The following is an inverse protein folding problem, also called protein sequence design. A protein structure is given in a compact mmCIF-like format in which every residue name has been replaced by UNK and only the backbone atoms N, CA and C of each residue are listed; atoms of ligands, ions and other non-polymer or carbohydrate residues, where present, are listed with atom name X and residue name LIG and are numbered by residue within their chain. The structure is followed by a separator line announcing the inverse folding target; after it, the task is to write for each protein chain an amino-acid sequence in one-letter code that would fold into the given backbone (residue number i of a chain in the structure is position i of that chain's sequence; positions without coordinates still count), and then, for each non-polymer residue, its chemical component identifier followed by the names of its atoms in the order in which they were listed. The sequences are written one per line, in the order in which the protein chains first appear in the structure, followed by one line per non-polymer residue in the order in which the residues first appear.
data_IF_263188820773
#
_entry.id   IF_263188820773
#
_cell.length_a   1.000
_cell.length_b   1.000
_cell.length_c   1.000
_cell.angle_alpha   90.00
_cell.angle_beta   90.00
_cell.angle_gamma   90.00
#
_symmetry.space_group_name_H-M   'P 1'
#
loop_
_entity.id
_entity.type
_entity.pdbx_description
1 polymer ?
#
# COMPACT_ATOMS: atom_id res chain seq x y z
N UNK A 1 15.77 10.48 19.47
CA UNK A 1 16.48 9.66 18.37
C UNK A 1 17.17 10.82 17.30
N UNK A 2 18.10 10.36 16.67
CA UNK A 2 18.71 11.17 16.34
C UNK A 2 17.44 11.32 14.24
N UNK A 3 17.50 12.03 13.67
CA UNK A 3 16.80 12.12 12.66
C UNK A 3 17.28 11.15 10.98
N UNK A 4 16.79 10.60 10.58
CA UNK A 4 17.08 10.37 9.86
C UNK A 4 17.69 10.78 8.66
N UNK A 5 19.16 10.52 8.08
CA UNK A 5 19.33 11.75 7.14
C UNK A 5 18.87 11.63 5.88
N UNK A 6 18.10 13.42 5.36
CA UNK A 6 17.48 13.39 4.73
C UNK A 6 17.82 12.80 3.49
N UNK A 7 19.28 12.85 2.62
CA UNK A 7 19.47 12.25 1.53
C UNK A 7 19.24 10.97 1.35
N UNK A 8 18.74 9.96 2.72
CA UNK A 8 18.68 8.47 2.20
C UNK A 8 16.96 8.93 2.12
N UNK A 9 16.60 9.02 2.76
CA UNK A 9 15.06 9.05 2.81
C UNK A 9 14.59 10.02 1.84
N UNK A 10 15.21 11.07 1.20
CA UNK A 10 14.69 11.62 -0.22
C UNK A 10 15.01 10.74 -1.41
N UNK A 11 15.55 9.70 -1.52
CA UNK A 11 15.90 9.14 -2.40
C UNK A 11 14.97 9.17 -3.48
N UNK A 12 15.31 8.31 -4.30
CA UNK A 12 14.52 8.84 -5.90
C UNK A 12 14.44 7.31 -5.69
N UNK A 13 13.22 6.92 -7.12
CA UNK A 13 12.46 6.16 -7.21
C UNK A 13 12.06 6.30 -8.94
N UNK A 14 12.47 4.83 -10.08
CA UNK A 14 12.31 5.04 -11.19
C UNK A 14 10.66 4.72 -11.25
N UNK A 15 10.00 5.00 -11.84
CA UNK A 15 8.17 4.32 -11.86
C UNK A 15 8.28 2.66 -12.93
N UNK A 16 9.47 3.03 -13.62
CA UNK A 16 9.60 1.86 -14.69
C UNK A 16 10.05 0.30 -13.44
N UNK A 17 10.31 0.84 -12.31
CA UNK A 17 11.27 -0.23 -11.48
C UNK A 17 10.32 -0.48 -10.28
N UNK A 18 8.84 0.17 -10.36
CA UNK A 18 7.96 -0.08 -9.46
C UNK A 18 7.29 -1.42 -9.96
N UNK A 19 7.17 -2.57 -9.04
CA UNK A 19 6.17 -3.66 -9.25
C UNK A 19 4.52 -3.36 -9.78
N UNK A 20 4.17 -3.08 -11.12
CA UNK A 20 2.74 -3.13 -10.94
C UNK A 20 2.13 -4.70 -11.25
N UNK A 21 1.26 -4.55 -9.77
CA UNK A 21 0.63 -5.76 -9.75
C UNK A 21 -0.51 -5.70 -10.46
N UNK A 22 -0.38 -6.07 -12.22
CA UNK A 22 -1.61 -5.34 -13.05
C UNK A 22 -2.40 -6.92 -12.69
N UNK A 23 -3.76 -6.51 -12.89
CA UNK A 23 -4.71 -7.74 -12.34
C UNK A 23 -6.31 -7.57 -13.15
N UNK A 24 -6.89 -8.32 -13.98
CA UNK A 24 -7.89 -7.86 -14.45
C UNK A 24 -8.95 -7.40 -13.63
N UNK A 25 -9.46 -7.58 -12.55
CA UNK A 25 -10.38 -7.29 -11.67
C UNK A 25 -9.73 -6.43 -10.30
N UNK A 26 -10.68 -5.25 -9.84
CA UNK A 26 -9.90 -4.48 -8.54
C UNK A 26 -11.02 -4.62 -8.10
N UNK A 27 -11.21 -4.72 -6.33
CA UNK A 27 -11.97 -4.82 -5.45
C UNK A 27 -11.75 -4.00 -4.64
N UNK A 28 -12.38 -2.79 -4.08
CA UNK A 28 -12.19 -1.47 -3.02
C UNK A 28 -13.84 -1.57 -2.26
N UNK A 29 -13.48 -2.15 -1.52
CA UNK A 29 -14.51 -2.99 -0.85
C UNK A 29 -15.09 -1.69 0.43
N UNK A 30 -14.26 -0.95 0.91
CA UNK A 30 -14.09 0.89 1.56
C UNK A 30 -14.93 2.10 0.74
N UNK A 31 -14.49 1.62 -0.82
CA UNK A 31 -15.12 2.43 -1.80
C UNK A 31 -16.68 1.81 -2.48
N UNK A 32 -17.33 0.54 -2.48
CA UNK A 32 -18.02 -0.20 -2.62
C UNK A 32 -17.72 0.08 -4.44
N UNK A 33 -16.78 0.27 -4.65
CA UNK A 33 -16.22 -0.48 -6.09
C UNK A 33 -15.84 -2.04 -6.65
N UNK A 34 -16.22 -2.58 -7.34
CA UNK A 34 -15.10 -3.48 -8.30
C UNK A 34 -15.16 -2.87 -9.55
N UNK A 35 -14.17 -3.33 -10.19
CA UNK A 35 -13.82 -2.94 -11.22
C UNK A 35 -13.30 -3.59 -12.48
N UNK A 36 -13.61 -4.43 -13.55
CA UNK A 36 -12.87 -5.19 -14.13
C UNK A 36 -12.31 -4.52 -15.75
N UNK A 37 -10.88 -4.28 -15.53
CA UNK A 37 -10.69 -3.74 -17.08
C UNK A 37 -10.69 -4.09 -18.22
N UNK A 38 -10.57 -3.64 -19.18
CA UNK A 38 -10.31 -4.79 -20.73
C UNK A 38 -9.17 -4.95 -21.05
N UNK A 39 -9.39 -5.99 -21.45
CA UNK A 39 -7.79 -6.79 -21.56
C UNK A 39 -6.23 -5.62 -22.02
N UNK A 40 -7.38 -4.84 -23.13
CA UNK A 40 -6.40 -3.98 -23.92
C UNK A 40 -5.67 -2.90 -22.80
N UNK A 41 -6.28 -2.40 -22.20
CA UNK A 41 -6.10 -1.28 -21.15
C UNK A 41 -4.75 -1.74 -20.73
N UNK A 42 -5.43 -3.71 -19.63
CA UNK A 42 -4.48 -4.28 -18.88
C UNK A 42 -3.12 -4.45 -19.77
N UNK A 43 -3.13 -5.04 -20.83
CA UNK A 43 -1.87 -4.84 -21.83
C UNK A 43 -1.11 -3.81 -21.45
N UNK A 44 -1.67 -2.64 -21.60
CA UNK A 44 -0.75 -1.04 -21.57
C UNK A 44 -0.44 -0.68 -19.58
N UNK A 45 -0.78 -1.36 -19.49
CA UNK A 45 -0.53 -0.18 -17.82
C UNK A 45 0.07 -2.23 -17.63
N UNK A 46 0.55 -3.21 -18.20
CA UNK A 46 1.78 -4.00 -17.73
C UNK A 46 2.34 -3.46 -18.51
N UNK A 47 2.82 -2.75 -19.75
CA UNK A 47 3.81 -2.32 -20.31
C UNK A 47 4.53 -1.20 -20.14
N UNK A 48 3.75 0.03 -19.26
CA UNK A 48 3.89 0.79 -18.07
C UNK A 48 3.83 1.97 -19.52
N UNK A 49 2.76 2.00 -20.24
CA UNK A 49 2.92 3.45 -21.30
C UNK A 49 1.36 3.78 -20.65
N UNK A 50 0.93 3.30 -19.73
CA UNK A 50 -0.29 3.88 -18.88
C UNK A 50 0.03 3.60 -17.58
N UNK A 51 0.01 4.83 -16.44
CA UNK A 51 0.29 4.43 -15.14
C UNK A 51 -1.20 4.97 -14.77
N UNK A 52 -1.35 3.32 -13.95
CA UNK A 52 -2.67 3.41 -13.35
C UNK A 52 -2.30 3.80 -11.72
N UNK A 53 -3.44 5.24 -11.10
CA UNK A 53 -2.83 5.70 -9.47
C UNK A 53 -3.68 6.15 -9.26
N UNK A 54 -3.68 5.51 -7.38
CA UNK A 54 -4.93 6.01 -7.00
C UNK A 54 -4.75 7.07 -5.59
N UNK A 55 -5.23 7.81 -6.01
CA UNK A 55 -5.36 8.93 -4.98
C UNK A 55 -6.54 8.81 -3.82
N UNK A 56 -6.38 9.61 -2.86
CA UNK A 56 -7.31 9.95 -1.63
C UNK A 56 -7.23 11.21 -0.70
N UNK A 57 -8.23 11.95 -0.66
CA UNK A 57 -8.10 13.43 -0.08
C UNK A 57 -9.17 13.06 1.20
N UNK A 58 -8.55 13.42 2.44
CA UNK A 58 -9.30 13.30 3.79
C UNK A 58 -9.84 14.38 4.02
N UNK A 59 -10.59 14.69 5.25
CA UNK A 59 -11.13 16.20 5.78
C UNK A 59 -9.82 16.11 6.81
N UNK A 60 -10.35 17.46 7.74
CA UNK A 60 -8.97 18.07 8.60
C UNK A 60 -8.68 16.61 9.57
N UNK A 61 -10.00 16.24 10.20
CA UNK A 61 -9.67 15.27 11.55
C UNK A 61 -9.19 14.00 10.61
N UNK A 62 -9.21 13.63 9.59
CA UNK A 62 -9.03 12.38 8.79
C UNK A 62 -9.84 11.33 9.33
N UNK A 63 -10.87 11.45 9.74
CA UNK A 63 -11.91 10.69 10.26
C UNK A 63 -12.82 10.58 9.21
N UNK A 64 -12.91 11.30 7.85
CA UNK A 64 -13.68 10.69 6.65
C UNK A 64 -13.23 11.03 5.58
N UNK A 65 -13.21 10.20 4.40
CA UNK A 65 -12.37 10.53 3.49
C UNK A 65 -13.83 11.74 2.54
N UNK A 66 -12.78 12.25 1.67
CA UNK A 66 -13.51 13.60 0.89
C UNK A 66 -13.74 13.38 -0.23
N UNK A 67 -12.67 12.92 -1.14
CA UNK A 67 -12.74 11.99 -2.21
C UNK A 67 -11.46 10.60 -2.16
N UNK A 68 -12.29 9.80 -3.12
CA UNK A 68 -10.98 8.82 -3.39
C UNK A 68 -11.49 8.50 -4.95
N UNK A 69 -10.40 8.30 -5.66
CA UNK A 69 -9.96 7.65 -7.07
C UNK A 69 -9.22 7.00 -8.10
N UNK A 70 -9.11 6.54 -8.87
CA UNK A 70 -8.20 5.71 -9.19
C UNK A 70 -7.99 5.99 -10.72
N UNK A 71 -7.29 6.56 -11.27
CA UNK A 71 -6.85 7.29 -12.43
C UNK A 71 -5.93 6.76 -13.86
N UNK A 72 -5.76 6.34 -14.53
CA UNK A 72 -5.44 6.23 -15.57
C UNK A 72 -4.50 7.33 -16.69
N UNK A 73 -3.40 7.38 -16.82
CA UNK A 73 -2.97 8.79 -17.09
C UNK A 73 -1.93 7.73 -18.23
N UNK A 74 -1.39 8.53 -19.73
CA UNK A 74 -0.40 8.10 -20.05
C UNK A 74 0.74 8.35 -20.13
N UNK A 75 2.05 7.42 -19.97
CA UNK A 75 3.47 7.72 -19.35
C UNK A 75 4.18 7.44 -20.78
N UNK A 76 4.89 8.70 -20.88
CA UNK A 76 6.18 8.90 -21.75
C UNK A 76 7.50 8.09 -21.54
N UNK A 77 8.40 7.70 -22.26
CA UNK A 77 9.34 6.66 -22.22
C UNK A 77 9.99 7.61 -20.82
N UNK A 78 10.44 8.89 -20.97
CA UNK A 78 10.78 9.83 -20.08
C UNK A 78 10.43 9.95 -18.81
N UNK A 79 8.75 10.37 -18.73
CA UNK A 79 8.35 10.11 -16.82
C UNK A 79 7.93 8.49 -16.44
N UNK A 80 8.48 7.39 -17.27
CA UNK A 80 8.90 6.26 -17.00
C UNK A 80 10.02 5.73 -16.23
N UNK A 81 11.36 6.51 -17.46
CA UNK A 81 12.62 6.60 -16.47
C UNK A 81 12.76 7.80 -15.61
N UNK A 82 12.25 8.70 -15.23
CA UNK A 82 12.34 9.75 -14.60
C UNK A 82 12.84 9.22 -12.93
N UNK A 83 13.67 10.16 -12.62
CA UNK A 83 14.14 9.64 -11.29
C UNK A 83 13.25 10.77 -10.28
N UNK A 84 12.47 9.68 -9.32
CA UNK A 84 11.47 10.90 -9.00
C UNK A 84 11.80 10.79 -7.14
N UNK A 85 11.78 12.22 -6.74
CA UNK A 85 12.69 12.00 -5.32
C UNK A 85 11.09 11.46 -4.59
N UNK A 86 11.22 11.06 -3.25
CA UNK A 86 10.32 10.33 -2.68
C UNK A 86 9.78 11.13 -1.29
N UNK A 87 11.00 12.37 -1.41
CA UNK A 87 10.38 13.74 -0.29
C UNK A 87 9.89 14.93 -0.90
N UNK A 88 9.23 15.57 -0.63
CA UNK A 88 8.93 17.11 -1.23
C UNK A 88 7.88 16.40 -2.36
N UNK A 89 7.50 17.72 -3.40
CA UNK A 89 6.75 17.72 -4.04
C UNK A 89 7.01 17.09 -5.74
N UNK A 90 7.83 16.58 -5.58
CA UNK A 90 8.30 15.87 -6.83
C UNK A 90 7.63 14.81 -7.72
N UNK A 91 7.26 14.23 -6.61
CA UNK A 91 6.08 13.15 -6.59
C UNK A 91 4.86 13.69 -7.66
N UNK A 92 4.12 14.55 -6.80
CA UNK A 92 3.43 15.46 -7.46
C UNK A 92 3.37 16.11 -8.56
N UNK A 93 4.65 16.65 -8.77
CA UNK A 93 5.08 16.96 -9.97
C UNK A 93 4.88 16.58 -11.15
N UNK A 94 5.20 15.31 -10.91
CA UNK A 94 5.29 14.14 -12.03
C UNK A 94 4.24 13.59 -12.29
N UNK A 95 3.23 13.21 -11.28
CA UNK A 95 1.88 12.72 -11.63
C UNK A 95 1.10 13.90 -12.28
N UNK A 96 1.31 15.01 -11.87
CA UNK A 96 0.56 16.54 -12.74
C UNK A 96 0.70 16.71 -14.25
N UNK A 97 2.48 15.89 -14.12
CA UNK A 97 3.01 16.10 -15.52
C UNK A 97 2.02 15.16 -16.39
N UNK A 98 1.57 14.00 -16.19
CA UNK A 98 0.68 12.54 -16.75
C UNK A 98 0.21 13.71 -17.53
N UNK A 99 -0.32 13.00 -18.36
CA UNK A 99 -1.28 12.98 -19.50
C UNK A 99 -2.65 12.19 -18.97
N UNK A 100 -4.01 13.03 -18.13
CA UNK A 100 -4.71 12.37 -17.83
C UNK A 100 -5.50 11.36 -19.10
N UNK A 101 -5.94 10.77 -19.10
CA UNK A 101 -7.46 9.70 -19.56
C UNK A 101 -8.13 9.53 -18.94
N UNK A 102 -8.55 9.37 -18.05
CA UNK A 102 -10.15 9.11 -17.22
C UNK A 102 -9.56 8.66 -15.92
N UNK A 103 -10.96 8.88 -14.90
CA UNK A 103 -10.47 8.62 -13.34
C UNK A 103 -12.15 7.83 -13.06
N UNK A 104 -11.95 7.02 -12.27
CA UNK A 104 -13.39 6.49 -12.08
C UNK A 104 -13.30 6.53 -10.31
N UNK A 105 -14.19 7.25 -9.24
CA UNK A 105 -13.92 7.27 -7.98
C UNK A 105 -15.21 7.75 -7.59
N UNK A 106 -14.88 8.30 -5.91
CA UNK A 106 -16.16 8.71 -4.90
C UNK A 106 -15.65 10.50 -4.49
N UNK A 107 -16.69 10.78 -4.48
CA UNK A 107 -16.69 11.81 -4.20
C UNK A 107 -17.78 13.21 -3.32
N UNK A 108 -17.17 13.72 -1.96
CA UNK A 108 -18.63 14.16 -1.23
C UNK A 108 -18.55 15.28 -2.39
N UNK A 109 -19.62 15.79 -1.25
CA UNK A 109 -20.68 16.62 -1.76
C UNK A 109 -19.77 18.34 -2.41
N UNK A 110 -18.58 18.37 -1.29
CA UNK A 110 -17.69 19.64 -1.50
C UNK A 110 -16.82 19.37 -2.64
N UNK A 111 -16.31 18.12 -2.97
CA UNK A 111 -15.38 17.43 -3.94
C UNK A 111 -16.19 17.34 -5.32
N UNK A 112 -17.23 17.25 -5.40
CA UNK A 112 -18.02 17.29 -6.68
C UNK A 112 -18.03 18.21 -7.31
N UNK A 113 -17.76 19.23 -6.44
CA UNK A 113 -17.85 20.54 -6.81
C UNK A 113 -16.61 21.09 -8.10
N UNK A 114 -15.66 20.46 -7.42
CA UNK A 114 -14.04 20.88 -8.02
C UNK A 114 -13.50 19.37 -8.66
N UNK A 115 -14.19 18.79 -9.59
CA UNK A 115 -13.95 17.48 -9.95
C UNK A 115 -12.85 17.55 -11.23
N UNK A 116 -12.83 18.62 -12.11
CA UNK A 116 -11.87 18.80 -12.65
C UNK A 116 -10.38 18.94 -11.67
N UNK A 117 -10.04 20.09 -10.89
CA UNK A 117 -9.43 19.95 -10.25
C UNK A 117 -8.73 19.05 -9.77
N UNK A 118 -9.85 18.16 -9.02
CA UNK A 118 -9.11 16.75 -8.38
C UNK A 118 -8.68 15.74 -9.02
N UNK A 119 -9.51 15.45 -10.45
CA UNK A 119 -9.26 14.22 -11.17
C UNK A 119 -8.40 14.59 -12.26
N UNK A 120 -8.06 16.06 -12.88
CA UNK A 120 -7.07 16.61 -14.02
C UNK A 120 -7.93 16.14 -15.36
N UNK A 121 -9.47 15.79 -15.30
CA UNK A 121 -10.17 15.48 -16.14
C UNK A 121 -11.72 16.52 -16.26
N UNK A 122 -11.59 16.64 -17.22
CA UNK A 122 -12.66 17.71 -18.01
C UNK A 122 -14.05 17.20 -18.20
N UNK A 123 -14.04 15.49 -18.65
CA UNK A 123 -15.89 15.33 -18.59
C UNK A 123 -16.31 14.35 -17.21
N UNK A 124 -17.29 14.72 -16.80
CA UNK A 124 -17.52 13.64 -15.69
C UNK A 124 -18.60 13.40 -15.48
N UNK A 125 -19.21 11.77 -15.54
CA UNK A 125 -20.38 11.25 -15.47
C UNK A 125 -21.06 10.61 -14.43
N UNK A 126 -21.62 10.95 -14.04
CA UNK A 126 -22.25 10.30 -12.40
C UNK A 126 -22.65 8.81 -12.80
N UNK A 127 -21.93 7.80 -12.36
CA UNK A 127 -22.69 6.63 -12.33
C UNK A 127 -23.22 6.07 -11.13
N UNK A 128 -23.44 6.70 -9.91
CA UNK A 128 -24.21 5.83 -8.93
C UNK A 128 -23.68 7.00 -7.77
N UNK A 129 -24.57 6.73 -6.67
CA UNK A 129 -24.07 7.18 -5.52
C UNK A 129 -24.09 5.96 -4.51
N UNK A 130 -23.45 6.33 -2.89
CA UNK A 130 -23.39 5.68 -1.83
C UNK A 130 -25.11 5.51 -1.39
N UNK A 131 -25.29 4.68 -0.47
CA UNK A 131 -26.46 4.25 0.24
C UNK A 131 -26.79 5.19 1.17
N UNK A 132 -25.83 5.55 1.68
CA UNK A 132 -25.98 6.74 2.61
C UNK A 132 -26.37 8.29 1.95
N UNK A 133 -25.78 8.33 1.14
CA UNK A 133 -25.83 9.20 -0.05
C UNK A 133 -25.08 10.46 0.43
N UNK A 134 -24.09 9.70 1.18
CA UNK A 134 -22.65 11.20 1.31
C UNK A 134 -21.97 11.37 0.28
N UNK A 135 -21.66 10.11 -0.74
CA UNK A 135 -20.56 9.98 -1.76
C UNK A 135 -21.24 9.91 -2.97
N UNK A 136 -20.76 10.42 -4.00
CA UNK A 136 -21.58 9.96 -5.70
C UNK A 136 -20.34 9.40 -6.29
N UNK A 137 -20.52 8.83 -7.33
CA UNK A 137 -19.30 7.98 -8.10
C UNK A 137 -19.31 8.77 -9.47
N UNK A 138 -18.05 8.78 -10.21
CA UNK A 138 -17.82 9.64 -10.87
C UNK A 138 -17.21 8.76 -11.85
N UNK A 139 -17.58 8.68 -13.38
CA UNK A 139 -16.28 8.37 -14.47
C UNK A 139 -15.92 9.38 -15.65
N UNK A 140 -14.84 9.91 -15.13
CA UNK A 140 -13.94 11.24 -15.59
C UNK A 140 -13.33 10.56 -16.59
N UNK A 141 -13.29 11.83 -17.98
CA UNK A 141 -12.35 11.68 -18.75
C UNK A 141 -11.69 12.70 -19.07
N UNK A 142 -10.82 12.96 -19.57
CA UNK A 142 -10.40 14.26 -20.60
C UNK A 142 -10.22 13.79 -21.77
N UNK A 143 -10.59 15.43 -22.58
CA UNK A 143 -11.91 15.63 -23.50
C UNK A 143 -9.92 15.99 -24.82
N UNK A 144 -9.07 15.78 -24.48
CA UNK A 144 -7.54 16.10 -24.41
C UNK A 144 -7.26 14.79 -25.11
N UNK A 145 -7.27 13.55 -24.05
CA UNK A 145 -6.45 12.15 -24.20
C UNK A 145 -6.95 11.67 -25.49
N UNK A 146 -6.16 10.41 -25.81
CA UNK A 146 -6.33 9.72 -27.10
C UNK A 146 -7.57 9.20 -26.95
N UNK A 147 -8.68 8.93 -28.07
CA UNK A 147 -9.98 8.48 -28.32
C UNK A 147 -10.36 6.75 -28.08
N UNK A 148 -8.93 6.21 -28.51
CA UNK A 148 -8.91 4.54 -28.38
C UNK A 148 -8.49 4.67 -26.61
N UNK A 149 -7.94 5.17 -25.95
CA UNK A 149 -7.71 5.24 -24.61
C UNK A 149 -8.49 5.45 -23.50
N UNK A 150 -9.41 6.33 -23.82
CA UNK A 150 -10.57 7.01 -23.53
C UNK A 150 -11.80 6.33 -23.33
N UNK A 151 -11.73 5.64 -24.72
CA UNK A 151 -13.02 3.97 -24.65
C UNK A 151 -12.29 3.41 -23.89
N UNK A 152 -11.21 2.57 -24.16
CA UNK A 152 -10.77 1.62 -22.75
C UNK A 152 -11.41 1.81 -21.32
N UNK A 153 -11.18 3.55 -20.60
CA UNK A 153 -11.69 3.53 -19.77
C UNK A 153 -13.17 3.63 -19.39
N UNK A 154 -14.23 3.96 -20.41
CA UNK A 154 -15.20 4.25 -20.63
C UNK A 154 -16.03 2.77 -20.27
N UNK A 155 -15.22 1.55 -21.27
CA UNK A 155 -15.63 0.07 -21.14
C UNK A 155 -14.72 -0.39 -20.06
N UNK A 156 -14.14 0.35 -18.74
CA UNK A 156 -14.19 -0.64 -17.69
C UNK A 156 -15.49 -0.99 -17.08
N UNK A 157 -15.78 -2.03 -16.41
CA UNK A 157 -17.03 -2.70 -16.18
C UNK A 157 -16.81 -2.53 -14.81
N UNK A 158 -18.04 -1.61 -14.25
CA UNK A 158 -17.93 -1.00 -12.91
C UNK A 158 -19.00 -1.41 -12.24
N UNK A 159 -18.64 -1.92 -11.06
CA UNK A 159 -20.26 -2.67 -10.18
C UNK A 159 -19.86 -1.95 -8.96
N UNK A 160 -21.15 -1.42 -8.30
CA UNK A 160 -21.19 -0.58 -7.26
C UNK A 160 -21.81 -1.77 -5.81
N UNK A 161 -20.72 -1.53 -4.80
CA UNK A 161 -21.28 -2.43 -3.73
C UNK A 161 -21.97 -1.51 -2.63
N UNK A 162 -22.19 -2.28 -1.53
CA UNK A 162 -22.27 -1.30 -0.15
C UNK A 162 -20.52 -0.89 0.00
N UNK A 163 -20.28 -0.12 0.43
CA UNK A 163 -19.32 0.23 1.24
C UNK A 163 -19.05 -0.11 2.48
N UNK A 164 -17.72 -0.80 2.85
CA UNK A 164 -17.38 -1.41 4.31
C UNK A 164 -16.77 0.08 4.91
N UNK A 165 -17.52 -0.19 6.38
CA UNK A 165 -16.99 0.57 7.16
C UNK A 165 -15.24 0.52 7.32
N UNK A 166 -14.38 1.82 7.12
CA UNK A 166 -13.24 2.19 7.51
C UNK A 166 -12.97 2.59 8.87
N UNK A 167 -11.60 2.44 9.76
CA UNK A 167 -11.27 2.74 10.45
C UNK A 167 -10.12 3.39 10.38
N UNK A 168 -9.73 4.60 9.64
CA UNK A 168 -8.55 5.81 10.01
C UNK A 168 -7.08 4.57 9.01
N UNK A 169 -7.57 3.82 7.73
CA UNK A 169 -7.21 2.79 6.91
C UNK A 169 -7.57 3.90 5.94
N UNK A 170 -6.65 3.47 4.61
CA UNK A 170 -6.70 4.53 3.53
C UNK A 170 -7.83 3.92 3.19
N UNK A 171 -8.60 4.54 1.67
CA UNK A 171 -9.70 4.12 1.39
C UNK A 171 -9.65 2.82 0.18
N UNK A 172 -8.53 2.86 -0.41
CA UNK A 172 -7.91 1.93 -1.08
C UNK A 172 -7.28 0.10 -0.35
N UNK A 173 -7.78 0.31 0.33
CA UNK A 173 -6.58 -1.11 1.12
C UNK A 173 -8.18 -1.65 1.03
N UNK A 174 -7.47 -2.98 0.73
CA UNK A 174 -8.51 -3.86 0.79
C UNK A 174 -8.40 -4.99 1.74
N UNK A 175 -9.43 -5.22 2.53
CA UNK A 175 -10.03 -6.66 3.33
C UNK A 175 -8.87 -7.65 2.46
N UNK A 176 -7.79 -8.17 3.55
CA UNK A 176 -7.22 -9.48 2.96
C UNK A 176 -8.37 -10.22 2.56
N UNK A 177 -8.23 -10.88 1.09
CA UNK A 177 -8.79 -12.15 0.34
C UNK A 177 -8.23 -13.20 0.72
N UNK A 178 -8.93 -13.75 2.50
CA UNK A 178 -8.36 -15.10 3.05
C UNK A 178 -8.40 -16.30 2.03
N UNK A 179 -9.21 -16.27 0.80
CA UNK A 179 -9.49 -16.96 0.26
C UNK A 179 -7.88 -17.65 -1.04
N UNK A 180 -7.65 -16.46 -1.15
CA UNK A 180 -6.24 -16.54 -2.12
C UNK A 180 -4.77 -15.69 -1.55
N UNK A 181 -5.31 -15.75 0.14
CA UNK A 181 -3.54 -15.50 0.74
C UNK A 181 -3.20 -17.00 1.15
N UNK A 182 -3.70 -17.95 0.70
CA UNK A 182 -2.62 -19.61 1.57
C UNK A 182 -3.03 -19.56 2.90
N UNK A 183 -2.66 -20.22 3.54
CA UNK A 183 -2.92 -20.30 5.02
C UNK A 183 -3.12 -18.68 5.68
N UNK A 184 -4.29 -17.90 6.21
CA UNK A 184 -4.08 -16.99 6.95
C UNK A 184 -4.38 -17.55 8.70
N UNK A 185 -4.13 -18.62 8.92
CA UNK A 185 -4.52 -18.09 10.81
C UNK A 185 -2.76 -18.21 10.91
N UNK A 186 -1.58 -18.45 9.93
CA UNK A 186 -0.28 -19.01 10.70
C UNK A 186 0.78 -18.01 9.67
N UNK A 187 2.01 -17.99 9.71
CA UNK A 187 2.65 -17.20 9.29
C UNK A 187 3.59 -18.54 8.81
N UNK A 188 3.21 -19.58 9.32
CA UNK A 188 4.05 -21.12 8.91
C UNK A 188 5.67 -20.63 9.60
N UNK A 189 6.42 -22.07 9.84
CA UNK A 189 7.30 -22.77 9.67
C UNK A 189 8.40 -21.57 8.40
N UNK A 190 8.63 -20.55 8.75
CA UNK A 190 9.56 -20.22 7.82
C UNK A 190 11.18 -20.39 8.15
N UNK A 191 12.09 -20.32 7.00
CA UNK A 191 13.82 -20.19 7.25
C UNK A 191 14.20 -19.04 6.57
N UNK A 192 14.90 -18.42 6.88
CA UNK A 192 15.29 -17.01 5.94
C UNK A 192 16.01 -16.17 6.58
N UNK A 193 16.71 -15.47 5.98
CA UNK A 193 17.92 -14.12 6.05
C UNK A 193 17.05 -12.97 6.57
N UNK A 194 17.96 -12.41 7.38
CA UNK A 194 17.39 -10.80 7.47
C UNK A 194 18.54 -10.05 6.46
N UNK A 195 17.79 -8.75 5.93
CA UNK A 195 19.33 -8.06 4.98
C UNK A 195 19.77 -7.93 5.88
N UNK A 196 20.33 -7.99 7.13
CA UNK A 196 21.44 -8.13 7.64
C UNK A 196 22.54 -9.62 7.69
N UNK A 197 21.83 -9.98 7.00
CA UNK A 197 22.92 -11.67 6.36
C UNK A 197 22.47 -12.85 8.12
N UNK A 198 21.61 -12.35 8.99
CA UNK A 198 21.44 -13.44 9.91
C UNK A 198 20.14 -14.19 9.65
N UNK A 199 20.55 -15.73 10.17
CA UNK A 199 19.13 -16.05 9.87
C UNK A 199 17.95 -16.14 11.15
N UNK A 200 16.89 -16.34 10.23
CA UNK A 200 15.56 -16.51 10.79
C UNK A 200 14.44 -17.49 10.91
N UNK A 201 14.04 -17.84 11.89
CA UNK A 201 12.87 -18.84 11.65
C UNK A 201 11.19 -18.19 12.31
N UNK A 202 10.69 -18.74 12.48
CA UNK A 202 9.11 -18.20 13.03
C UNK A 202 9.80 -18.37 14.89
N UNK A 203 10.55 -18.92 15.23
CA UNK A 203 11.35 -18.69 16.55
C UNK A 203 11.64 -16.99 16.87
N UNK A 204 11.62 -16.37 15.92
CA UNK A 204 11.67 -14.84 15.90
C UNK A 204 10.51 -14.25 16.99
N UNK A 205 9.26 -15.14 16.52
CA UNK A 205 8.56 -14.60 17.46
C UNK A 205 8.26 -15.10 19.10
N UNK A 206 9.19 -15.60 19.50
CA UNK A 206 8.81 -16.88 20.56
C UNK A 206 8.95 -15.95 21.54
N UNK A 207 9.79 -14.95 21.96
CA UNK A 207 10.36 -14.01 22.68
C UNK A 207 9.40 -13.09 23.23
N UNK A 208 8.04 -12.96 22.41
CA UNK A 208 6.99 -12.03 22.76
C UNK A 208 5.75 -12.45 22.63
N UNK A 209 5.36 -12.14 23.61
CA UNK A 209 3.43 -12.65 23.61
C UNK A 209 2.59 -11.92 22.13
N UNK A 210 2.98 -11.00 21.85
CA UNK A 210 2.90 -10.40 20.28
C UNK A 210 3.87 -9.80 19.47
N UNK A 211 3.62 -9.76 18.26
CA UNK A 211 4.97 -9.32 17.71
C UNK A 211 4.07 -8.42 16.25
N UNK A 212 4.62 -7.31 16.50
CA UNK A 212 4.10 -6.54 15.26
C UNK A 212 4.37 -6.83 14.09
N UNK A 213 3.90 -7.64 12.66
CA UNK A 213 4.82 -7.86 11.36
C UNK A 213 4.09 -6.91 10.54
N UNK A 214 5.71 -5.88 9.90
CA UNK A 214 4.76 -4.70 9.00
C UNK A 214 6.00 -5.04 7.82
N UNK A 215 5.30 -5.16 6.60
CA UNK A 215 5.33 -5.30 5.35
C UNK A 215 5.34 -4.50 4.66
N UNK A 216 6.62 -4.59 4.03
CA UNK A 216 6.68 -2.91 3.44
C UNK A 216 7.51 -2.85 2.16
N UNK A 217 8.34 -2.10 1.26
CA UNK A 217 8.80 -2.20 0.20
C UNK A 217 9.78 -0.80 0.02
N UNK A 218 11.12 -0.92 0.01
CA UNK A 218 11.91 -0.27 -0.29
C UNK A 218 11.58 1.46 -0.98
N UNK A 219 10.93 1.18 -1.73
CA UNK A 219 10.38 2.30 -2.92
C UNK A 219 9.12 3.08 -2.13
N UNK A 220 8.77 2.54 -1.06
CA UNK A 220 7.38 3.48 -0.49
C UNK A 220 7.38 4.06 0.39
N UNK A 221 7.39 5.92 0.51
CA UNK A 221 7.61 6.63 1.00
C UNK A 221 6.95 6.56 2.43
N UNK A 222 5.55 6.19 2.21
CA UNK A 222 4.79 5.81 3.81
C UNK A 222 5.25 4.76 4.41
N UNK A 223 5.85 3.76 3.64
CA UNK A 223 6.33 2.84 4.45
C UNK A 223 7.85 3.38 5.59
N UNK A 224 8.79 3.70 4.37
CA UNK A 224 9.96 4.22 5.37
C UNK A 224 10.08 5.53 6.22
N UNK A 225 8.80 6.33 6.10
CA UNK A 225 9.03 7.18 6.85
C UNK A 225 7.87 6.74 8.12
N UNK A 226 7.81 5.54 8.40
CA UNK A 226 6.92 4.87 9.35
C UNK A 226 8.04 4.06 10.31
N UNK A 227 9.21 3.68 9.67
CA UNK A 227 10.10 2.71 10.50
C UNK A 227 10.69 3.59 12.11
N UNK A 228 10.61 5.16 12.13
CA UNK A 228 12.20 5.08 13.11
C UNK A 228 10.03 4.96 14.07
N UNK A 229 8.75 5.34 14.05
CA UNK A 229 7.95 5.37 14.67
C UNK A 229 7.62 3.69 15.07
N UNK A 230 7.61 3.04 14.65
CA UNK A 230 8.08 1.65 14.41
C UNK A 230 8.99 1.12 15.61
N UNK A 231 10.39 1.62 15.80
CA UNK A 231 11.35 1.44 15.82
C UNK A 231 10.91 2.34 17.92
N UNK A 232 10.84 3.20 17.73
CA UNK A 232 10.28 4.17 18.98
C UNK A 232 9.19 2.94 19.87
N UNK A 233 8.44 2.52 19.00
CA UNK A 233 7.21 1.55 19.56
C UNK A 233 7.85 -0.04 20.05
N UNK A 234 8.68 -0.58 19.46
CA UNK A 234 9.61 -1.49 19.79
C UNK A 234 10.53 -1.51 20.78
N UNK A 235 11.02 0.09 21.37
CA UNK A 235 11.74 0.35 22.39
C UNK A 235 11.21 0.72 23.45
N UNK A 236 9.95 0.68 23.55
CA UNK A 236 8.63 0.83 24.42
C UNK A 236 8.24 0.16 25.06
N UNK A 237 8.06 -0.87 24.51
CA UNK A 237 7.19 -2.20 24.24
C UNK A 237 7.32 -3.70 24.52
N UNK A 238 9.00 -3.32 24.16
CA UNK A 238 9.72 -5.05 24.21
C UNK A 238 10.16 -5.21 24.86
N UNK A 239 9.90 -4.80 26.16
CA UNK A 239 10.00 -5.62 27.56
C UNK A 239 8.58 -5.43 28.49
N UNK A 240 7.50 -5.37 27.42
CA UNK A 240 6.15 -5.64 27.97
C UNK A 240 5.75 -6.26 26.82
N UNK A 241 6.60 -7.10 26.27
CA UNK A 241 6.03 -8.35 25.44
C UNK A 241 5.94 -8.61 24.31
N UNK A 242 6.30 -6.85 23.47
CA UNK A 242 5.91 -6.54 22.36
C UNK A 242 7.27 -6.70 21.46
N UNK A 243 7.10 -7.49 19.97
CA UNK A 243 8.36 -7.34 19.36
C UNK A 243 7.80 -6.83 17.94
N UNK A 244 8.77 -6.41 17.01
CA UNK A 244 8.56 -6.06 15.65
C UNK A 244 9.05 -6.44 14.86
N UNK A 245 8.74 -6.65 14.17
CA UNK A 245 9.68 -7.43 12.95
C UNK A 245 9.22 -6.79 11.45
N UNK A 246 10.07 -6.49 10.29
CA UNK A 246 9.86 -5.73 9.07
C UNK A 246 9.93 -7.02 8.30
N UNK A 247 9.18 -6.99 6.85
CA UNK A 247 9.02 -8.18 6.09
C UNK A 247 9.64 -6.92 4.88
N UNK A 248 10.77 -7.45 4.12
CA UNK A 248 10.65 -6.24 2.50
C UNK A 248 10.31 -7.52 1.72
N UNK A 249 9.06 -6.76 0.98
CA UNK A 249 9.11 -7.59 0.24
C UNK A 249 9.55 -7.54 -1.33
N UNK A 250 9.85 -6.20 -1.63
CA UNK A 250 10.80 -6.15 -2.68
C UNK A 250 12.33 -6.20 -3.00
N UNK A 251 12.23 -7.22 -1.80
CA UNK A 251 14.09 -7.98 -1.83
C UNK A 251 13.31 -9.36 -2.71
N UNK A 252 12.47 -9.70 -3.34
CA UNK A 252 11.80 -10.76 -3.97
C UNK A 252 11.22 -10.86 -4.81
N UNK A 253 11.31 -10.94 -6.00
CA UNK A 253 10.81 -10.42 -7.35
C UNK A 253 9.52 -11.97 -7.53
N UNK A 254 9.07 -11.17 -8.85
CA UNK A 254 8.00 -12.52 -8.93
C UNK A 254 8.20 -14.25 -9.62
N UNK A 255 9.29 -14.03 -9.74
CA UNK A 255 9.82 -15.27 -9.88
C UNK A 255 10.46 -16.16 -8.58
N UNK A 256 10.04 -15.59 -7.74
CA UNK A 256 10.58 -16.15 -6.21
C UNK A 256 11.97 -15.74 -6.24
N UNK A 257 13.16 -15.46 -7.13
CA UNK A 257 14.69 -14.54 -7.12
C UNK A 257 14.61 -13.91 -6.48
N UNK A 258 15.54 -13.17 -5.41
CA UNK A 258 16.00 -13.07 -4.42
C UNK A 258 16.76 -11.24 -4.95
N UNK A 259 16.71 -10.00 -4.88
CA UNK A 259 17.26 -9.15 -5.72
C UNK A 259 18.25 -8.40 -4.62
N UNK A 260 19.59 -8.86 -5.22
CA UNK A 260 20.71 -8.70 -4.37
C UNK A 260 20.56 -7.26 -4.06
N UNK A 261 20.40 -6.22 -5.05
CA UNK A 261 20.79 -4.87 -5.28
C UNK A 261 19.80 -4.62 -3.64
N UNK A 262 18.55 -4.73 -3.93
CA UNK A 262 17.20 -4.11 -2.90
C UNK A 262 17.25 -4.91 -1.72
N UNK A 263 18.15 -5.98 -1.23
CA UNK A 263 18.59 -6.50 0.07
C UNK A 263 19.80 -5.49 0.45
N UNK A 264 20.25 -5.08 -0.66
CA UNK A 264 21.78 -4.06 -0.27
C UNK A 264 21.13 -3.00 0.19
N UNK A 265 19.68 -2.68 -0.14
CA UNK A 265 19.24 -0.82 0.38
C UNK A 265 18.85 -1.38 1.27
N UNK A 266 18.01 -2.24 1.17
CA UNK A 266 17.05 -2.42 2.75
C UNK A 266 18.10 -2.50 4.22
N UNK A 267 19.43 -3.39 3.66
CA UNK A 267 20.36 -2.97 5.02
C UNK A 267 20.82 -1.85 4.76
N UNK A 268 20.73 -1.03 4.09
CA UNK A 268 21.23 0.68 4.10
C UNK A 268 20.13 1.26 5.00
N UNK A 269 19.27 0.54 4.64
CA UNK A 269 17.25 1.54 5.26
C UNK A 269 17.27 0.97 6.72
N UNK A 270 17.60 -0.13 7.11
CA UNK A 270 17.96 -0.52 8.06
C UNK A 270 19.13 0.16 8.98
N UNK A 271 20.01 0.41 9.11
CA UNK A 271 20.80 0.88 9.57
C UNK A 271 20.79 2.62 9.61
N UNK A 272 20.69 3.22 8.65
CA UNK A 272 20.38 4.64 8.46
C UNK A 272 19.10 4.72 9.12
N UNK A 273 17.53 4.29 9.87
CA UNK A 273 17.14 4.47 10.34
C UNK A 273 17.05 3.82 11.64
N UNK A 274 18.18 3.42 12.16
CA UNK A 274 18.65 2.74 13.22
C UNK A 274 18.02 1.79 13.59
N UNK A 275 16.95 0.58 13.30
CA UNK A 275 15.49 0.38 13.29
C UNK A 275 16.79 -1.37 14.26
N UNK A 276 16.15 -1.60 15.24
CA UNK A 276 16.81 -2.55 15.74
C UNK A 276 16.21 -3.91 15.63
N UNK A 277 14.63 -3.99 15.13
CA UNK A 277 14.21 -5.32 15.12
C UNK A 277 14.49 -5.77 13.43
N UNK A 278 14.00 -6.96 13.45
CA UNK A 278 14.51 -7.24 11.91
C UNK A 278 14.10 -7.16 10.82
N UNK A 279 14.86 -6.93 9.81
CA UNK A 279 14.30 -6.69 8.41
C UNK A 279 14.40 -8.11 7.65
N UNK A 280 13.09 -8.79 7.74
CA UNK A 280 13.13 -10.21 6.77
C UNK A 280 13.31 -10.23 5.14
N UNK A 281 13.97 -11.10 4.38
CA UNK A 281 13.63 -11.45 3.32
C UNK A 281 12.57 -12.59 3.08
N UNK A 282 11.46 -12.17 2.50
CA UNK A 282 10.20 -13.16 2.65
C UNK A 282 10.97 -14.83 1.65
N UNK A 283 10.51 -16.25 2.40
CA UNK A 283 10.64 -16.99 1.68
C UNK A 283 9.96 -17.68 1.00
N UNK A 284 9.79 -18.62 0.45
CA UNK A 284 8.67 -19.23 -0.28
C UNK A 284 7.21 -19.32 0.66
N UNK A 285 7.86 -20.16 1.70
CA UNK A 285 6.52 -20.24 2.50
C UNK A 285 5.55 -18.90 2.64
N UNK A 286 6.32 -17.92 3.53
CA UNK A 286 5.75 -16.67 3.44
C UNK A 286 5.06 -16.21 2.24
N UNK A 287 5.34 -16.42 0.92
CA UNK A 287 4.92 -15.68 -0.18
C UNK A 287 4.02 -16.69 -0.80
N UNK A 288 3.99 -17.98 -0.14
CA UNK A 288 2.48 -19.12 -0.59
C UNK A 288 1.35 -18.98 0.84
N UNK A 289 2.42 -18.00 1.09
CA UNK A 289 1.14 -18.40 2.43
C UNK A 289 0.42 -17.16 2.63
N UNK A 290 0.88 -16.78 3.96
CA UNK A 290 -0.27 -14.96 4.45
C UNK A 290 0.34 -14.29 3.78
N UNK A 291 1.99 -13.67 2.97
CA UNK A 291 2.17 -12.79 1.91
C UNK A 291 1.74 -12.69 0.97
N UNK A 292 0.71 -13.99 0.30
CA UNK A 292 0.00 -14.02 -0.82
C UNK A 292 -1.01 -13.17 -1.63
N UNK A 293 -0.83 -12.40 -2.42
CA UNK A 293 -2.16 -11.59 -3.15
C UNK A 293 -1.87 -10.11 -1.96
N UNK A 294 -0.66 -9.91 -1.40
CA UNK A 294 -0.25 -8.27 -0.77
C UNK A 294 -0.41 -7.41 -2.17
N UNK A 295 -0.82 -6.30 -2.10
CA UNK A 295 -0.70 -5.65 -3.39
C UNK A 295 -0.50 -3.73 -2.44
N UNK A 296 -0.79 -3.43 -1.59
CA UNK A 296 -0.65 -2.51 -1.04
C UNK A 296 0.28 -2.26 0.91
N UNK A 297 0.95 -1.03 0.26
CA UNK A 297 1.92 -0.77 1.47
C UNK A 297 1.64 0.38 2.23
N UNK A 298 1.79 0.45 3.66
CA UNK A 298 2.74 -0.87 4.16
C UNK A 298 1.19 -1.50 4.94
N UNK A 299 1.45 -2.68 4.50
CA UNK A 299 0.70 -3.69 5.66
C UNK A 299 0.91 -3.91 6.89
N UNK A 300 0.11 -4.41 7.62
CA UNK A 300 0.96 -4.90 9.46
C UNK A 300 -0.73 -5.83 9.91
N UNK A 301 -0.34 -7.05 10.25
CA UNK A 301 -0.31 -8.06 10.95
C UNK A 301 0.39 -7.96 12.48
N UNK A 302 -0.34 -8.71 13.21
CA UNK A 302 -0.10 -9.30 14.49
C UNK A 302 0.19 -10.83 14.12
N UNK A 303 1.17 -11.23 15.29
CA UNK A 303 1.04 -12.64 15.70
C UNK A 303 1.58 -12.79 17.24
N UNK A 304 1.24 -14.21 17.62
CA UNK A 304 1.64 -14.36 19.08
C UNK A 304 2.96 -15.12 18.91
N UNK A 305 3.41 -15.96 19.74
CA UNK A 305 4.22 -16.23 20.06
C UNK A 305 4.98 -17.70 19.21
N UNK A 306 3.51 -18.25 19.32
CA UNK A 306 4.05 -19.71 18.13
C UNK A 306 4.01 -18.81 16.88
N UNK A 307 3.44 -17.76 16.44
CA UNK A 307 3.19 -17.71 15.09
C UNK A 307 1.92 -18.05 14.43
N UNK A 308 1.00 -17.74 14.78
CA UNK A 308 -0.51 -17.47 14.95
C UNK A 308 -0.58 -16.77 14.55
N UNK A 309 -1.60 -16.01 13.32
CA UNK A 309 -1.80 -14.88 13.33
C UNK A 309 -2.93 -14.43 14.27
N UNK A 310 -3.12 -13.31 15.17
CA UNK A 310 -3.98 -13.19 15.91
C UNK A 310 -4.65 -11.30 15.43
N UNK A 311 -5.89 -11.11 16.12
CA UNK A 311 -6.38 -9.66 16.03
C UNK A 311 -6.62 -9.30 13.97
N UNK A 312 -6.21 -8.09 14.06
CA UNK A 312 -7.22 -7.56 12.47
C UNK A 312 -5.26 -6.92 11.87
N UNK A 313 -5.82 -7.07 10.69
CA UNK A 313 -4.75 -6.48 9.39
C UNK A 313 -5.55 -5.10 9.83
N UNK A 314 -3.86 -4.22 9.31
CA UNK A 314 -4.14 -3.26 9.54
C UNK A 314 -3.42 -2.42 8.12
N UNK A 315 -3.97 -1.55 7.44
CA UNK A 315 -3.36 -0.84 6.36
C UNK A 315 -2.84 0.36 6.60
N UNK A 316 -1.66 0.98 5.54
CA UNK A 316 -1.30 2.00 5.83
C UNK A 316 -0.46 2.34 7.00
N UNK A 317 0.32 3.40 6.91
CA UNK A 317 1.42 4.05 7.97
C UNK A 317 0.06 4.53 9.01
N UNK A 318 0.78 4.86 10.56
CA UNK A 318 0.49 4.84 11.61
C UNK A 318 1.68 5.82 12.39
N UNK A 319 0.69 6.60 13.56
CA UNK A 319 2.02 7.17 14.06
C UNK A 319 2.02 6.46 15.45
N UNK A 320 3.21 6.51 16.13
CA UNK A 320 3.45 5.94 17.28
C UNK A 320 2.66 5.72 18.40
N UNK A 321 1.83 6.98 18.53
CA UNK A 321 0.13 7.18 19.35
C UNK A 321 -0.42 6.03 18.97
N UNK A 322 -0.92 6.15 17.65
CA UNK A 322 -1.50 5.57 17.13
C UNK A 322 -1.47 4.14 17.27
N UNK A 323 -0.12 3.43 17.08
CA UNK A 323 0.16 1.58 17.37
C UNK A 323 0.19 1.43 18.44
N UNK A 324 0.68 2.62 19.43
CA UNK A 324 0.41 1.98 20.98
C UNK A 324 -1.24 1.61 21.05
N UNK A 325 -1.87 2.86 20.49
CA UNK A 325 -3.13 2.01 21.09
C UNK A 325 -3.71 1.27 20.43
N UNK A 326 -3.50 0.74 19.19
CA UNK A 326 -3.53 -0.68 18.28
C UNK A 326 -2.60 -1.93 18.93
N UNK A 327 -1.70 -1.57 19.34
CA UNK A 327 -0.95 -2.47 20.37
C UNK A 327 -1.26 -2.99 21.48
N UNK A 328 -1.84 -1.82 22.34
CA UNK A 328 -2.45 -2.25 23.48
C UNK A 328 -3.92 -3.24 23.56
N UNK A 329 -4.67 -2.68 22.52
CA UNK A 329 -6.05 -3.30 21.86
C UNK A 329 -5.42 -4.71 21.49
N UNK A 330 -4.33 -5.02 20.93
CA UNK A 330 -4.10 -6.36 20.16
C UNK A 330 -3.47 -7.22 21.59
N UNK A 331 -2.52 -6.98 22.29
CA UNK A 331 -2.14 -7.51 23.58
C UNK A 331 -3.21 -7.51 24.31
N UNK A 332 -3.72 -6.83 25.02
CA UNK A 332 -5.08 -7.46 25.85
C UNK A 332 -5.85 -8.45 25.12
N UNK A 333 -6.22 -8.74 24.07
CA UNK A 333 -6.80 -9.95 22.94
C UNK A 333 -6.64 -10.97 23.35
N UNK A 334 -4.53 -11.03 23.09
CA UNK A 334 -3.84 -11.86 23.35
C UNK A 334 -3.71 -13.15 24.86
N UNK A 335 -3.87 -11.77 25.62
CA UNK A 335 -3.54 -12.46 27.34
C UNK A 335 -4.87 -12.72 27.66
N UNK A 336 -5.97 -13.00 27.04
CA UNK A 336 -7.18 -13.66 28.09
C UNK A 336 -7.42 -15.03 27.42
#
# INVERSE_FOLDING_TARGET
GDAIPSNFIQGTFKPSETTVQAQDSYEYPFLGLNMKLPEELLKQIKAQTIAMISNEGWNDNADAIKYAYISWSEMTEEQKEAEVDKMGTAYDDWYNSLAKVGAIGIYDEDSEKELDKITGCTEHKEIGSSSDGKYKYYLSTNKDADESLKKEVEEIDVTLTEMTPFQQLSAFDQPQDTSNAGDSTTVGKFETKGVDGKDYTEKVFSDYDLTLVNIFTTWCSPCVNEIPELEKLYEEMKDKGVGVVGVVLDTVGDDGKQDDATVKKAGVLQEKTKASYPFLIPDSTMMNGRLNGISAFPETFFVDKDGNIVGETYSGSHSLDEWKKIVEKELANVSK
#
